data_IF_466908240668
#
_entry.id   IF_466908240668
#
_cell.length_a   1.000
_cell.length_b   1.000
_cell.length_c   1.000
_cell.angle_alpha   90.00
_cell.angle_beta   90.00
_cell.angle_gamma   90.00
#
_symmetry.space_group_name_H-M   'P 1'
#
loop_
_entity.id
_entity.type
_entity.pdbx_description
1 polymer ?
#
# COMPACT_ATOMS: atom_id res chain seq x y z
N UNK A 1 52.20 -30.92 -30.80
CA UNK A 1 51.52 -29.56 -30.26
C UNK A 1 49.81 -29.78 -30.38
N UNK A 2 49.45 -29.47 -29.16
CA UNK A 2 48.00 -30.57 -28.80
C UNK A 2 47.67 -28.92 -27.91
N UNK A 3 46.44 -27.86 -28.40
CA UNK A 3 46.27 -26.80 -27.72
C UNK A 3 44.83 -27.64 -27.11
N UNK A 4 44.73 -27.05 -25.64
CA UNK A 4 43.42 -27.46 -24.91
C UNK A 4 42.63 -26.48 -24.55
N UNK A 5 41.38 -26.82 -25.37
CA UNK A 5 40.83 -25.46 -25.14
C UNK A 5 40.01 -24.98 -24.28
N UNK A 6 40.15 -23.79 -23.16
CA UNK A 6 39.71 -23.38 -21.68
C UNK A 6 37.93 -23.04 -21.73
N UNK A 7 37.61 -23.83 -21.51
CA UNK A 7 35.86 -23.90 -21.36
C UNK A 7 35.39 -22.62 -19.89
N UNK A 8 35.67 -21.28 -20.51
CA UNK A 8 35.14 -20.58 -19.35
C UNK A 8 33.67 -21.01 -18.84
N UNK A 9 33.41 -21.38 -18.24
CA UNK A 9 31.85 -21.66 -17.43
C UNK A 9 31.48 -19.99 -16.48
N UNK A 10 30.99 -19.21 -17.73
CA UNK A 10 30.13 -18.06 -17.44
C UNK A 10 29.39 -18.16 -16.70
N UNK A 11 29.25 -18.87 -14.82
CA UNK A 11 27.93 -18.34 -14.16
C UNK A 11 27.37 -17.52 -13.73
N UNK A 12 26.44 -16.92 -14.66
CA UNK A 12 24.92 -16.32 -14.57
C UNK A 12 24.99 -16.17 -12.92
N UNK A 13 25.38 -15.48 -11.84
CA UNK A 13 24.58 -14.85 -10.59
C UNK A 13 23.15 -14.82 -10.96
N UNK A 14 22.05 -15.41 -11.00
CA UNK A 14 20.67 -14.84 -10.61
C UNK A 14 20.73 -13.91 -9.28
N UNK A 15 20.94 -12.99 -9.73
CA UNK A 15 20.58 -11.81 -8.63
C UNK A 15 18.80 -11.96 -8.40
N UNK A 16 18.45 -12.94 -7.52
CA UNK A 16 17.07 -12.81 -7.20
C UNK A 16 16.50 -11.99 -6.56
N UNK A 17 16.04 -10.45 -7.71
CA UNK A 17 14.84 -9.78 -7.42
C UNK A 17 13.81 -9.85 -6.60
N UNK A 18 13.40 -10.01 -5.25
CA UNK A 18 12.59 -10.86 -4.32
C UNK A 18 11.34 -9.99 -4.80
N UNK A 19 10.39 -10.50 -5.64
CA UNK A 19 9.13 -10.34 -6.07
C UNK A 19 8.39 -8.92 -4.77
N UNK A 20 8.09 -7.96 -4.81
CA UNK A 20 7.28 -7.21 -4.58
C UNK A 20 5.99 -7.62 -3.64
N UNK A 21 5.92 -8.07 -2.38
CA UNK A 21 4.59 -8.47 -1.98
C UNK A 21 4.19 -7.63 -0.62
N UNK A 22 2.40 -7.49 -0.63
CA UNK A 22 1.79 -7.58 0.47
C UNK A 22 1.93 -8.73 1.38
N UNK A 23 2.34 -8.35 2.40
CA UNK A 23 2.66 -9.45 3.65
C UNK A 23 1.21 -9.34 4.37
N UNK A 24 0.67 -8.45 4.93
CA UNK A 24 -0.29 -8.28 5.44
C UNK A 24 -1.18 -6.96 5.41
N UNK A 25 -2.32 -6.98 5.89
CA UNK A 25 -3.54 -6.18 5.56
C UNK A 25 -4.14 -5.98 6.55
N UNK A 26 -4.51 -5.21 7.37
CA UNK A 26 -5.55 -5.03 8.70
C UNK A 26 -6.37 -3.65 8.08
N UNK A 27 -7.70 -3.70 8.37
CA UNK A 27 -8.57 -2.30 8.39
C UNK A 27 -8.62 -1.88 9.97
N UNK A 28 -8.86 -0.74 9.89
CA UNK A 28 -9.29 0.28 10.99
C UNK A 28 -10.12 1.23 10.40
N UNK A 29 -11.25 1.75 11.39
CA UNK A 29 -11.26 3.00 11.28
C UNK A 29 -10.89 3.95 12.30
N UNK A 30 -10.66 5.22 11.89
CA UNK A 30 -9.55 6.08 12.86
C UNK A 30 -10.41 7.23 12.35
N UNK A 31 -10.48 7.79 14.17
CA UNK A 31 -10.87 9.72 13.77
C UNK A 31 -9.77 10.69 13.82
N UNK A 32 -10.41 11.88 13.74
CA UNK A 32 -9.21 12.95 13.60
C UNK A 32 -8.34 12.45 15.16
N UNK A 33 -8.77 12.03 16.42
CA UNK A 33 -8.27 12.08 17.58
C UNK A 33 -7.56 11.23 17.77
N UNK A 34 -7.59 9.74 16.63
CA UNK A 34 -6.34 8.73 17.02
C UNK A 34 -4.85 9.27 16.30
N UNK A 35 -5.41 10.07 15.25
CA UNK A 35 -3.48 11.13 14.95
C UNK A 35 -3.05 11.80 15.41
N UNK A 36 -4.13 12.46 16.60
CA UNK A 36 -3.17 13.34 17.21
C UNK A 36 -1.92 12.96 17.64
N UNK A 37 -0.85 14.00 18.02
CA UNK A 37 0.46 13.73 18.48
C UNK A 37 1.19 14.85 19.26
N UNK A 38 1.68 14.44 20.01
CA UNK A 38 2.30 15.96 21.03
C UNK A 38 3.32 16.40 20.67
N UNK A 39 4.39 16.14 19.10
CA UNK A 39 4.69 17.18 18.63
C UNK A 39 3.90 18.09 17.84
N UNK A 40 2.93 17.74 17.40
CA UNK A 40 2.22 18.43 16.71
C UNK A 40 1.42 19.60 17.29
N UNK A 41 1.15 19.49 18.71
CA UNK A 41 0.83 20.89 19.12
C UNK A 41 1.87 22.30 19.05
N UNK A 42 3.01 21.40 19.44
CA UNK A 42 4.33 22.41 19.24
C UNK A 42 4.11 23.11 17.60
N UNK A 43 4.20 22.14 16.81
CA UNK A 43 4.55 22.50 15.34
C UNK A 43 3.68 22.69 14.34
N UNK A 44 2.06 22.80 14.49
CA UNK A 44 1.07 22.77 13.86
C UNK A 44 1.35 21.84 12.71
N UNK A 45 1.93 21.12 12.81
CA UNK A 45 2.33 20.03 11.53
C UNK A 45 1.76 18.55 11.76
N UNK A 46 1.43 17.82 10.98
CA UNK A 46 1.10 16.03 11.15
C UNK A 46 2.22 15.59 11.51
N UNK A 47 2.42 14.86 12.61
CA UNK A 47 3.62 14.22 13.12
C UNK A 47 3.23 12.19 12.39
N UNK A 48 3.99 12.15 11.29
CA UNK A 48 3.32 10.65 10.81
C UNK A 48 4.40 9.90 11.03
N UNK A 49 5.74 9.62 12.19
CA UNK A 49 6.48 8.65 12.26
C UNK A 49 7.06 8.14 11.61
N UNK A 50 6.65 6.23 11.51
CA UNK A 50 7.45 5.66 10.73
C UNK A 50 6.68 5.30 9.56
N UNK A 51 5.22 5.79 9.59
CA UNK A 51 4.02 5.51 8.52
C UNK A 51 4.44 6.04 7.63
N UNK A 52 4.01 5.58 6.26
CA UNK A 52 3.60 6.84 4.93
C UNK A 52 2.06 6.48 4.84
N UNK A 53 1.13 7.71 5.12
CA UNK A 53 -0.14 8.03 5.05
C UNK A 53 -0.16 8.60 3.36
N UNK A 54 -1.26 7.89 2.85
CA UNK A 54 -2.09 8.35 1.55
C UNK A 54 -3.27 8.25 1.93
N UNK A 55 -4.35 9.79 1.44
CA UNK A 55 -5.49 9.65 1.59
C UNK A 55 -6.16 10.35 0.36
N UNK A 56 -7.61 9.32 0.26
CA UNK A 56 -8.33 10.06 -0.62
C UNK A 56 -8.92 11.58 -0.45
N UNK A 57 -9.13 12.22 1.00
CA UNK A 57 -9.22 13.33 1.02
C UNK A 57 -8.25 14.02 2.21
N UNK A 58 -8.13 15.40 2.44
CA UNK A 58 -7.11 15.57 3.37
C UNK A 58 -7.77 15.60 4.88
N UNK A 59 -9.12 15.46 5.13
CA UNK A 59 -9.23 14.89 5.88
C UNK A 59 -8.87 13.57 7.23
N UNK A 60 -8.68 13.68 7.99
CA UNK A 60 -7.60 12.44 9.13
C UNK A 60 -8.67 10.94 9.15
N UNK A 61 -10.20 11.74 9.05
CA UNK A 61 -11.28 10.75 9.65
C UNK A 61 -11.39 9.60 8.55
N UNK A 62 -11.53 8.52 9.13
CA UNK A 62 -12.31 7.85 7.52
C UNK A 62 -11.45 5.75 8.04
N UNK A 63 -11.68 5.05 6.98
CA UNK A 63 -11.43 3.70 6.80
C UNK A 63 -9.82 4.32 6.38
N UNK A 64 -9.05 2.99 7.27
CA UNK A 64 -7.50 2.73 6.59
C UNK A 64 -7.07 1.80 6.50
N UNK A 65 -6.90 0.93 5.21
CA UNK A 65 -5.62 -0.17 4.91
C UNK A 65 -4.61 -0.20 5.72
N UNK A 66 -3.72 -0.86 6.54
CA UNK A 66 -2.47 -0.86 6.76
C UNK A 66 -1.93 -1.92 6.06
N UNK A 67 -0.90 -1.41 5.28
CA UNK A 67 -0.34 -2.77 4.79
C UNK A 67 1.17 -2.20 5.22
N UNK A 68 1.71 -3.78 5.74
CA UNK A 68 2.96 -4.52 5.95
C UNK A 68 4.11 -4.91 4.11
N UNK A 69 4.88 -4.28 3.77
CA UNK A 69 5.18 -5.10 2.40
C UNK A 69 6.42 -5.80 2.66
N UNK A 70 7.08 -6.93 2.19
CA UNK A 70 7.95 -7.42 2.24
C UNK A 70 9.12 -6.87 2.14
N UNK A 71 9.68 -6.08 1.90
CA UNK A 71 10.36 -4.83 1.17
C UNK A 71 10.23 -3.21 1.69
N UNK A 72 11.29 -2.45 2.17
CA UNK A 72 10.78 -1.24 2.52
C UNK A 72 10.39 -0.22 1.31
N UNK A 73 9.39 0.73 1.48
CA UNK A 73 9.01 1.39 0.45
C UNK A 73 9.77 1.85 -0.21
N UNK A 74 10.95 3.04 0.01
CA UNK A 74 12.00 3.33 -0.37
C UNK A 74 12.33 2.41 -1.70
N UNK A 75 12.04 0.98 -1.69
CA UNK A 75 12.62 0.05 -2.87
C UNK A 75 11.52 0.20 -3.69
N UNK A 76 9.90 0.37 -3.55
CA UNK A 76 9.02 0.38 -4.61
C UNK A 76 9.72 1.23 -6.25
N UNK A 77 9.48 1.28 -6.85
CA UNK A 77 9.15 1.93 -8.17
C UNK A 77 8.80 3.21 -7.86
N UNK A 78 9.78 3.78 -8.52
CA UNK A 78 9.04 5.88 -8.16
C UNK A 78 7.75 6.06 -9.09
N UNK A 79 6.69 6.89 -8.56
CA UNK A 79 5.60 7.31 -9.07
C UNK A 79 4.54 5.96 -9.00
N UNK A 80 4.92 4.64 -7.96
CA UNK A 80 3.99 3.66 -8.46
C UNK A 80 2.48 4.38 -7.59
N UNK A 81 1.15 3.21 -7.85
CA UNK A 81 -0.27 3.76 -7.50
C UNK A 81 -0.34 2.75 -6.63
N UNK A 82 -1.30 3.14 -5.85
CA UNK A 82 -2.05 1.78 -4.91
C UNK A 82 -3.59 2.23 -5.26
N UNK A 83 -4.30 1.16 -5.73
CA UNK A 83 -5.79 1.47 -5.84
C UNK A 83 -6.61 0.40 -4.99
N UNK A 84 -7.51 0.70 -4.35
CA UNK A 84 -8.19 0.10 -3.39
C UNK A 84 -9.53 -0.10 -4.07
N UNK A 85 -9.76 -1.49 -4.65
CA UNK A 85 -11.43 -1.60 -4.72
C UNK A 85 -11.72 -1.79 -3.84
N UNK A 86 -13.11 -1.47 -3.21
CA UNK A 86 -13.90 -1.93 -2.14
C UNK A 86 -15.20 -1.62 -2.33
N UNK A 87 -15.80 -3.06 -1.94
CA UNK A 87 -17.56 -3.55 -1.72
C UNK A 87 -17.49 -2.76 -0.31
N UNK A 88 -18.83 -1.84 0.09
CA UNK A 88 -19.19 -1.36 0.92
C UNK A 88 -20.60 -2.17 1.97
N UNK A 89 -20.41 -2.59 2.92
CA UNK A 89 -22.01 -2.76 3.39
C UNK A 89 -23.12 -1.49 3.10
N UNK A 90 -23.13 -0.33 2.69
CA UNK A 90 -24.22 0.39 2.60
C UNK A 90 -24.28 0.67 0.90
N UNK A 91 -23.96 -0.02 0.44
CA UNK A 91 -24.26 -0.52 -1.31
C UNK A 91 -23.36 -1.97 -1.65
N UNK A 92 -24.30 -2.63 -2.88
CA UNK A 92 -23.36 -3.59 -3.37
C UNK A 92 -22.26 -3.16 -4.61
N UNK A 93 -21.95 -2.18 -4.94
CA UNK A 93 -21.13 -1.77 -6.33
C UNK A 93 -19.93 -1.44 -5.64
N UNK A 94 -18.56 -2.30 -6.02
CA UNK A 94 -17.37 -1.92 -5.64
C UNK A 94 -16.85 -0.45 -6.19
N UNK A 95 -16.39 0.28 -5.23
CA UNK A 95 -16.06 1.65 -5.60
C UNK A 95 -14.34 1.09 -5.83
N UNK A 96 -13.68 2.11 -6.65
CA UNK A 96 -12.13 2.16 -6.67
C UNK A 96 -11.71 3.48 -6.27
N UNK A 97 -10.66 3.08 -5.41
CA UNK A 97 -9.62 4.59 -5.02
C UNK A 97 -8.50 4.80 -5.21
N UNK A 98 -7.64 5.35 -5.85
CA UNK A 98 -6.21 5.68 -6.66
C UNK A 98 -5.32 6.90 -5.64
N UNK A 99 -4.55 6.12 -4.94
CA UNK A 99 -3.64 6.12 -3.81
C UNK A 99 -2.39 6.70 -4.71
N UNK A 100 -1.49 7.92 -4.37
CA UNK A 100 0.25 7.87 -4.31
C UNK A 100 0.64 8.33 -3.09
N UNK A 101 2.01 7.71 -3.04
CA UNK A 101 2.46 8.09 -1.54
C UNK A 101 3.23 8.99 -1.72
N UNK A 102 4.29 9.89 -1.30
CA UNK A 102 4.92 10.73 -1.26
C UNK A 102 6.33 10.06 -1.82
N UNK A 103 7.55 10.44 -2.67
CA UNK A 103 8.65 9.97 -2.75
C UNK A 103 9.71 9.65 -1.93
N UNK A 104 9.55 10.51 -0.67
CA UNK A 104 10.09 10.02 0.32
C UNK A 104 9.52 9.09 1.24
N UNK A 105 10.19 7.95 1.34
CA UNK A 105 9.67 6.74 2.10
C UNK A 105 10.88 5.79 2.91
N UNK A 106 11.84 6.77 2.77
CA UNK A 106 13.46 5.88 3.41
C UNK A 106 13.60 5.31 4.92
N UNK A 107 13.47 3.99 4.67
CA UNK A 107 13.37 3.49 6.14
C UNK A 107 12.11 2.86 6.24
N UNK A 108 10.70 3.21 5.84
CA UNK A 108 9.44 3.28 6.10
C UNK A 108 8.66 1.58 5.78
N UNK A 109 7.53 0.26 6.34
CA UNK A 109 7.64 -0.44 6.05
C UNK A 109 5.95 -0.64 5.88
N UNK A 110 5.50 0.15 6.47
CA UNK A 110 4.04 0.36 6.62
C UNK A 110 3.10 1.16 6.35
N UNK A 111 2.54 0.97 5.21
CA UNK A 111 1.81 2.42 4.51
C UNK A 111 0.33 2.01 5.16
N UNK A 112 -0.43 3.32 5.58
CA UNK A 112 -1.84 3.65 5.45
C UNK A 112 -2.32 4.12 4.36
N UNK A 113 -3.23 3.16 4.35
CA UNK A 113 -3.80 3.92 3.02
C UNK A 113 -5.48 4.17 3.27
N UNK A 114 -5.57 5.51 3.29
CA UNK A 114 -6.91 6.10 3.87
C UNK A 114 -8.00 6.66 2.82
N UNK A 115 -9.47 5.51 3.12
CA UNK A 115 -10.62 6.30 2.37
C UNK A 115 -10.87 7.10 3.49
N UNK A 116 -10.84 8.67 3.12
CA UNK A 116 -11.24 9.43 4.50
C UNK A 116 -12.29 10.45 3.68
N UNK A 117 -12.77 11.31 4.84
CA UNK A 117 -13.65 12.49 4.74
C UNK A 117 -14.79 11.95 3.95
N UNK A 118 -15.63 12.86 2.96
CA UNK A 118 -16.95 12.17 2.30
C UNK A 118 -16.74 10.36 1.51
N UNK A 119 -15.81 10.05 1.78
CA UNK A 119 -15.66 9.16 1.07
C UNK A 119 -15.54 8.10 1.69
N UNK A 120 -16.06 7.70 3.18
CA UNK A 120 -15.95 7.40 4.22
C UNK A 120 -16.37 7.56 5.44
N UNK A 121 -17.49 8.11 5.50
CA UNK A 121 -17.87 9.05 6.55
C UNK A 121 -18.21 8.45 7.99
N UNK A 122 -18.37 7.33 7.95
CA UNK A 122 -18.87 6.66 8.84
C UNK A 122 -18.39 5.51 9.56
N UNK A 123 -17.68 4.75 10.72
CA UNK A 123 -17.37 3.93 11.29
C UNK A 123 -18.44 2.74 11.23
N UNK A 124 -19.80 3.02 11.14
CA UNK A 124 -21.05 2.32 10.87
C UNK A 124 -20.75 1.63 9.51
N UNK A 125 -20.25 1.69 8.45
CA UNK A 125 -20.12 1.40 7.22
C UNK A 125 -18.95 0.24 7.13
N UNK A 126 -18.76 -0.71 6.94
CA UNK A 126 -17.66 -1.76 6.50
C UNK A 126 -17.75 -2.16 5.35
N UNK A 127 -16.20 -2.45 5.24
CA UNK A 127 -15.58 -2.99 3.81
C UNK A 127 -15.59 -4.51 3.67
N UNK A 128 -16.76 -4.64 3.33
CA UNK A 128 -17.00 -6.08 3.38
C UNK A 128 -16.09 -7.33 2.30
N UNK A 129 -15.78 -6.65 0.97
CA UNK A 129 -15.09 -7.03 0.58
C UNK A 129 -13.97 -6.34 -0.48
N UNK A 130 -12.55 -6.28 -0.34
CA UNK A 130 -11.55 -5.52 -0.70
C UNK A 130 -10.88 -5.91 -1.55
N UNK A 131 -9.71 -5.33 -2.71
CA UNK A 131 -8.90 -5.79 -3.55
C UNK A 131 -7.78 -4.37 -3.67
N UNK A 132 -7.00 -4.59 -3.11
CA UNK A 132 -5.51 -3.61 -3.03
C UNK A 132 -4.39 -4.23 -4.13
N UNK A 133 -4.24 -3.17 -5.08
CA UNK A 133 -3.52 -3.38 -6.10
C UNK A 133 -2.46 -2.06 -6.19
N UNK A 134 -0.66 -2.54 -6.29
CA UNK A 134 0.04 -1.40 -6.40
C UNK A 134 0.52 -2.04 -7.89
N UNK A 135 0.73 -0.76 -8.60
CA UNK A 135 1.07 -0.53 -9.93
C UNK A 135 2.08 0.51 -10.30
N UNK A 136 3.05 -0.03 -11.20
CA UNK A 136 4.22 1.03 -11.02
C UNK A 136 3.40 2.10 -12.34
N UNK A 137 4.35 3.00 -12.93
CA UNK A 137 4.31 3.96 -14.22
C UNK A 137 3.38 3.32 -15.49
N UNK A 138 3.71 1.91 -15.36
CA UNK A 138 3.28 1.66 -17.09
C UNK A 138 2.24 1.13 -16.77
N UNK A 139 1.28 1.32 -15.32
CA UNK A 139 0.13 0.26 -15.14
C UNK A 139 0.34 -0.83 -14.82
N UNK A 140 1.48 -1.63 -14.93
CA UNK A 140 1.52 -2.90 -14.34
C UNK A 140 1.39 -3.06 -13.15
N UNK A 141 0.70 -4.05 -12.53
CA UNK A 141 0.63 -4.57 -11.39
C UNK A 141 1.88 -5.12 -10.96
N UNK A 142 2.80 -5.00 -9.41
CA UNK A 142 3.71 -5.43 -9.08
C UNK A 142 3.72 -6.26 -8.05
N UNK A 143 2.10 -6.23 -7.05
CA UNK A 143 1.94 -6.33 -6.02
C UNK A 143 0.46 -6.44 -6.10
N UNK A 144 -0.28 -7.46 -5.22
CA UNK A 144 -0.96 -7.52 -5.18
C UNK A 144 -2.25 -8.32 -3.73
N UNK A 145 -3.36 -7.72 -3.11
CA UNK A 145 -3.61 -8.83 -1.87
C UNK A 145 -5.43 -7.99 -2.05
N UNK A 146 -6.06 -9.28 -1.27
CA UNK A 146 -7.27 -8.79 -1.39
C UNK A 146 -8.24 -9.41 0.05
N UNK A 147 -9.18 -9.11 0.32
CA UNK A 147 -10.03 -9.76 1.59
C UNK A 147 -10.35 -11.28 1.05
N UNK A 148 -10.38 -12.26 1.53
CA UNK A 148 -11.42 -13.48 1.53
C UNK A 148 -12.77 -13.81 0.47
N UNK A 149 -13.28 -12.01 0.90
CA UNK A 149 -14.93 -12.42 0.11
C UNK A 149 -14.60 -12.30 -1.16
N UNK A 150 -13.52 -11.40 -1.12
CA UNK A 150 -13.27 -10.83 -2.76
C UNK A 150 -13.23 -12.09 -3.81
N UNK A 151 -12.48 -12.97 -3.05
CA UNK A 151 -11.83 -14.06 -3.95
C UNK A 151 -12.69 -15.38 -4.08
N UNK A 152 -13.82 -15.14 -3.49
CA UNK A 152 -14.92 -16.00 -3.50
C UNK A 152 -16.15 -15.61 -4.62
N UNK A 153 -16.19 -14.43 -5.11
CA UNK A 153 -17.23 -13.57 -6.20
C UNK A 153 -16.55 -13.53 -7.20
N UNK A 154 -16.78 -15.11 -7.75
CA UNK A 154 -16.96 -15.49 -9.30
C UNK A 154 -17.67 -16.71 -9.49
#
# INVERSE_FOLDING_TARGET
>A
MRILPFLVLLSISSFGLSETRIRSVSEAYWTTRDFSRIPEYFTGKEYRGNQVIARTQDDREGLYFVLELNQALATLPKSCEFFIEVVRSDGPDAKLYKLSIPDETKGRREVLLGITGEDWNSRKIKPVAWRIEIKDVSGKVIASKQSFLWGHGK
#
